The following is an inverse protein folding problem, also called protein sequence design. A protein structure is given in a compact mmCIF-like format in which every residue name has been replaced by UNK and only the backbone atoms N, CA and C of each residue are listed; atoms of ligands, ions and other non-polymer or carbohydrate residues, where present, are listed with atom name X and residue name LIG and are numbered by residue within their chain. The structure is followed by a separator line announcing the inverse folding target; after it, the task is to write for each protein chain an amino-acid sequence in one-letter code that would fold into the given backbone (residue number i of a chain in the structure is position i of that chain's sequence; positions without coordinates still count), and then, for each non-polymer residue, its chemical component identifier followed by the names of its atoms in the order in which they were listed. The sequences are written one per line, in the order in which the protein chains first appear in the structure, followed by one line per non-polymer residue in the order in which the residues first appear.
data_IF_999294464951
#
_entry.id   IF_999294464951
#
_cell.length_a   1.000
_cell.length_b   1.000
_cell.length_c   1.000
_cell.angle_alpha   90.00
_cell.angle_beta   90.00
_cell.angle_gamma   90.00
#
_symmetry.space_group_name_H-M   'P 1'
#
loop_
_entity.id
_entity.type
_entity.pdbx_description
1 polymer ?
#
# COMPACT_ATOMS: atom_id res chain seq x y z
N UNK A 1 -36.82 -4.59 -56.99
CA UNK A 1 -36.62 -3.14 -56.11
C UNK A 1 -36.73 -3.25 -54.60
N UNK A 2 -35.51 -2.37 -54.11
CA UNK A 2 -35.38 -2.16 -52.29
C UNK A 2 -36.40 -0.83 -52.32
N UNK A 3 -36.89 -0.72 -50.95
CA UNK A 3 -37.52 0.10 -50.46
C UNK A 3 -36.70 1.49 -49.78
N UNK A 4 -36.80 2.61 -50.16
CA UNK A 4 -36.36 3.49 -49.21
C UNK A 4 -37.32 3.79 -48.22
N UNK A 5 -36.36 4.70 -47.58
CA UNK A 5 -36.67 5.08 -46.31
C UNK A 5 -37.10 4.18 -45.21
N UNK A 6 -36.33 4.22 -43.59
CA UNK A 6 -36.86 3.76 -42.61
C UNK A 6 -35.69 3.66 -41.50
N UNK A 7 -34.22 4.17 -42.11
CA UNK A 7 -33.13 3.07 -40.92
C UNK A 7 -32.34 4.31 -40.58
N UNK A 8 -32.48 5.55 -40.96
CA UNK A 8 -31.13 6.20 -40.44
C UNK A 8 -31.32 7.59 -39.21
N UNK A 9 -32.82 7.35 -39.21
CA UNK A 9 -32.93 8.55 -37.92
C UNK A 9 -33.06 7.88 -36.23
N UNK A 10 -32.87 6.23 -36.20
CA UNK A 10 -32.99 5.97 -34.90
C UNK A 10 -31.65 5.36 -34.39
N UNK A 11 -30.52 5.38 -35.98
CA UNK A 11 -29.27 4.65 -34.97
C UNK A 11 -28.74 6.18 -34.86
N UNK A 12 -28.63 7.03 -35.71
CA UNK A 12 -28.39 8.60 -35.40
C UNK A 12 -28.62 9.00 -34.17
N UNK A 13 -30.08 8.75 -33.25
CA UNK A 13 -30.91 9.62 -32.05
C UNK A 13 -30.11 8.57 -31.19
N UNK A 14 -29.88 7.25 -31.26
CA UNK A 14 -29.15 6.42 -30.29
C UNK A 14 -27.55 6.66 -30.10
N UNK A 15 -27.06 6.59 -30.67
CA UNK A 15 -25.67 7.29 -30.99
C UNK A 15 -25.14 7.89 -29.75
N UNK A 16 -26.22 9.48 -30.57
CA UNK A 16 -26.13 11.05 -29.89
C UNK A 16 -26.97 10.57 -28.26
N UNK A 17 -27.88 9.90 -27.77
CA UNK A 17 -28.13 9.45 -26.64
C UNK A 17 -26.98 8.78 -25.64
N UNK A 18 -26.83 7.76 -26.40
CA UNK A 18 -25.25 7.35 -25.94
C UNK A 18 -24.34 8.09 -25.51
N UNK A 19 -23.62 8.77 -26.54
CA UNK A 19 -22.40 9.95 -26.33
C UNK A 19 -23.02 10.86 -25.50
N UNK A 20 -24.07 11.46 -25.08
CA UNK A 20 -24.47 12.48 -24.04
C UNK A 20 -24.16 11.67 -22.50
N UNK A 21 -24.66 10.57 -22.79
CA UNK A 21 -24.62 9.66 -21.24
C UNK A 21 -23.53 9.52 -20.84
N UNK A 22 -22.42 9.09 -21.71
CA UNK A 22 -21.18 8.73 -21.50
C UNK A 22 -20.45 10.04 -20.80
N UNK A 23 -20.83 11.15 -21.72
CA UNK A 23 -20.00 12.46 -21.26
C UNK A 23 -20.58 12.94 -19.65
N UNK A 24 -21.79 12.89 -19.18
CA UNK A 24 -22.15 12.80 -18.28
C UNK A 24 -21.95 12.01 -17.16
N UNK A 25 -21.63 10.77 -17.20
CA UNK A 25 -21.01 9.47 -16.29
C UNK A 25 -19.76 10.11 -16.41
N UNK A 26 -18.89 10.37 -17.22
CA UNK A 26 -17.24 11.10 -16.87
C UNK A 26 -17.08 11.87 -16.59
N UNK A 27 -18.49 12.96 -16.50
CA UNK A 27 -18.07 14.24 -15.50
C UNK A 27 -18.35 13.77 -14.07
N UNK A 28 -19.60 13.41 -13.95
CA UNK A 28 -20.04 12.95 -12.19
C UNK A 28 -18.49 12.11 -11.59
N UNK A 29 -17.88 11.15 -12.57
CA UNK A 29 -16.87 10.47 -12.25
C UNK A 29 -15.58 10.85 -12.04
N UNK A 30 -14.97 11.97 -12.56
CA UNK A 30 -13.80 12.56 -12.47
C UNK A 30 -13.95 13.80 -11.31
N UNK A 31 -15.65 14.33 -11.23
CA UNK A 31 -15.59 14.98 -10.15
C UNK A 31 -15.45 14.27 -8.35
N UNK A 32 -16.08 13.10 -8.90
CA UNK A 32 -16.19 12.06 -6.93
C UNK A 32 -14.86 11.73 -6.98
N UNK A 33 -13.53 11.32 -8.30
CA UNK A 33 -12.50 10.84 -7.69
C UNK A 33 -11.23 11.51 -7.71
N UNK A 34 -11.65 12.83 -8.42
CA UNK A 34 -10.50 14.04 -8.05
C UNK A 34 -9.85 14.27 -6.68
N UNK A 35 -10.60 14.68 -5.52
CA UNK A 35 -10.34 14.56 -4.04
C UNK A 35 -9.46 13.48 -3.93
N UNK A 36 -9.77 11.99 -3.87
CA UNK A 36 -9.42 10.58 -4.03
C UNK A 36 -8.21 10.71 -4.39
N UNK A 37 -7.76 11.07 -5.76
CA UNK A 37 -6.59 10.96 -6.49
C UNK A 37 -5.91 12.05 -5.68
N UNK A 38 -6.01 13.33 -5.24
CA UNK A 38 -5.21 14.05 -5.07
C UNK A 38 -4.26 13.50 -3.66
N UNK A 39 -5.62 12.61 -2.85
CA UNK A 39 -5.36 12.37 -1.05
C UNK A 39 -4.33 11.37 -1.33
N UNK A 40 -4.66 10.27 -2.06
CA UNK A 40 -3.77 9.09 -2.24
C UNK A 40 -2.09 9.93 -3.37
N UNK A 41 -2.45 10.18 -3.91
CA UNK A 41 -0.67 10.97 -4.43
C UNK A 41 -0.16 11.33 -3.28
N UNK A 42 -0.59 12.89 -2.21
CA UNK A 42 -0.05 13.34 -1.61
C UNK A 42 0.25 11.94 -0.40
N UNK A 43 -0.15 11.33 -0.10
CA UNK A 43 -0.13 10.50 1.43
C UNK A 43 1.10 8.94 0.16
N UNK A 44 1.26 9.14 -1.21
CA UNK A 44 2.03 8.19 -1.54
C UNK A 44 3.58 9.15 -1.66
N UNK A 45 3.41 10.36 -1.89
CA UNK A 45 4.84 11.17 -1.89
C UNK A 45 5.21 11.27 -0.34
N UNK A 46 4.31 11.36 0.74
CA UNK A 46 4.63 11.46 2.13
C UNK A 46 4.98 10.04 2.75
N UNK A 47 4.69 9.00 2.13
CA UNK A 47 4.89 7.87 2.64
C UNK A 47 6.59 7.04 1.46
N UNK A 48 6.84 8.04 0.42
CA UNK A 48 8.31 7.60 0.22
C UNK A 48 9.14 8.20 0.13
N UNK A 49 8.67 9.24 1.22
CA UNK A 49 9.85 10.49 1.38
C UNK A 49 10.35 9.66 2.83
N UNK A 50 8.91 9.79 3.77
CA UNK A 50 9.16 8.95 5.01
C UNK A 50 9.65 7.88 5.22
N UNK A 51 9.76 6.84 4.22
CA UNK A 51 10.30 5.47 4.42
C UNK A 51 11.65 5.70 3.86
N UNK A 52 11.86 6.20 3.07
CA UNK A 52 13.39 6.64 2.66
C UNK A 52 14.04 7.46 3.76
N UNK A 53 13.61 8.56 4.33
CA UNK A 53 15.06 8.59 4.95
C UNK A 53 14.92 7.83 6.08
N UNK A 54 14.31 7.28 6.88
CA UNK A 54 13.61 5.71 7.37
C UNK A 54 14.89 4.74 7.00
N UNK A 55 14.55 4.25 6.19
CA UNK A 55 16.21 3.64 5.28
C UNK A 55 17.58 3.82 5.54
N UNK A 56 17.73 5.66 4.87
CA UNK A 56 18.67 5.96 4.55
C UNK A 56 19.48 5.88 6.52
N UNK A 57 18.45 6.69 7.19
CA UNK A 57 19.34 6.76 8.26
C UNK A 57 19.74 5.35 9.17
N UNK A 58 18.67 4.47 9.49
CA UNK A 58 19.13 2.85 9.21
C UNK A 58 19.99 2.08 8.60
N UNK A 59 20.16 2.48 7.25
CA UNK A 59 21.17 1.79 5.99
C UNK A 59 22.87 2.39 6.50
N UNK A 60 22.41 3.67 7.40
CA UNK A 60 23.95 4.79 7.20
C UNK A 60 24.21 4.88 8.74
N UNK A 61 23.68 4.78 9.47
CA UNK A 61 23.68 5.63 11.09
C UNK A 61 23.83 4.97 11.84
N UNK A 62 22.69 3.82 11.92
CA UNK A 62 22.58 2.87 13.26
C UNK A 62 23.47 1.87 13.60
N UNK A 63 24.32 1.24 13.99
CA UNK A 63 24.75 0.17 14.51
C UNK A 63 23.50 -0.19 15.86
N UNK A 64 22.46 -0.45 15.97
CA UNK A 64 21.54 -0.58 16.79
C UNK A 64 21.57 -2.16 16.74
N UNK A 65 22.02 -2.88 17.78
CA UNK A 65 21.75 -4.33 17.21
C UNK A 65 21.04 -5.30 16.04
N UNK A 66 21.79 -6.24 15.65
CA UNK A 66 21.87 -6.57 14.29
C UNK A 66 20.26 -7.13 13.56
N UNK A 67 19.17 -7.66 14.84
CA UNK A 67 18.12 -8.40 14.27
C UNK A 67 17.07 -7.27 14.29
N UNK A 68 17.37 -6.33 14.92
CA UNK A 68 16.41 -4.90 14.76
C UNK A 68 16.07 -4.50 13.75
N UNK A 69 17.74 -3.85 13.37
CA UNK A 69 18.54 -3.04 12.04
C UNK A 69 17.19 -3.93 10.49
N UNK A 70 17.58 -5.54 10.63
CA UNK A 70 17.16 -5.91 9.75
C UNK A 70 14.92 -5.84 9.22
N UNK A 71 14.51 -6.19 10.63
CA UNK A 71 13.00 -5.63 10.45
C UNK A 71 12.60 -4.53 10.13
N UNK A 72 13.22 -3.49 10.87
CA UNK A 72 13.03 -2.17 10.56
C UNK A 72 12.95 -1.65 8.77
N UNK A 73 14.61 -2.03 8.31
CA UNK A 73 14.68 -2.08 6.80
C UNK A 73 13.80 -2.95 5.79
N UNK A 74 13.59 -4.18 6.74
CA UNK A 74 12.48 -4.56 5.93
C UNK A 74 11.02 -4.19 6.28
N UNK A 75 10.42 -3.56 6.66
CA UNK A 75 9.68 -2.48 7.03
C UNK A 75 9.49 -1.30 5.92
N UNK A 76 10.70 -0.72 6.15
CA UNK A 76 10.53 0.34 5.11
C UNK A 76 10.60 0.12 3.49
N UNK A 77 11.53 -0.89 3.37
CA UNK A 77 11.43 -1.30 1.81
C UNK A 77 9.96 -2.31 1.91
N UNK A 78 9.13 -2.89 2.37
CA UNK A 78 7.80 -3.09 2.35
C UNK A 78 6.86 -2.11 2.24
N UNK A 79 6.88 -0.86 2.92
CA UNK A 79 5.91 0.09 2.93
C UNK A 79 6.49 1.14 1.41
N UNK A 80 7.82 1.18 0.86
CA UNK A 80 7.94 2.11 -0.02
C UNK A 80 7.83 0.90 -1.23
N UNK A 81 7.74 -0.59 -1.22
CA UNK A 81 7.01 -1.01 -2.49
C UNK A 81 5.20 -1.06 -2.54
N UNK A 82 4.69 -1.00 -0.84
CA UNK A 82 3.39 -0.75 -0.95
C UNK A 82 2.54 0.67 -1.74
N UNK A 83 3.47 1.89 -1.06
CA UNK A 83 3.11 3.10 -1.64
C UNK A 83 3.65 3.16 -3.00
N UNK A 84 4.45 2.94 -3.66
CA UNK A 84 4.95 2.76 -5.01
C UNK A 84 3.78 1.99 -5.55
N UNK A 85 3.22 0.48 -5.16
CA UNK A 85 2.32 0.15 -5.75
C UNK A 85 0.62 0.66 -5.43
N UNK A 86 0.09 1.56 -4.43
CA UNK A 86 -0.38 2.22 -4.44
C UNK A 86 -0.94 3.70 -5.57
N UNK A 87 -0.48 3.93 -6.34
CA UNK A 87 -0.61 4.95 -7.17
C UNK A 87 -0.94 4.45 -8.82
N UNK A 88 -0.47 3.15 -9.23
CA UNK A 88 -0.64 2.46 -9.89
C UNK A 88 -1.88 1.29 -9.76
N UNK A 89 -2.07 0.76 -8.86
CA UNK A 89 -3.15 0.27 -8.48
C UNK A 89 -4.69 1.36 -8.35
N UNK A 90 -4.79 2.30 -7.67
CA UNK A 90 -5.72 3.14 -7.56
C UNK A 90 -6.40 3.32 -9.04
N UNK A 91 -4.93 3.93 -10.18
CA UNK A 91 -5.09 4.60 -11.66
C UNK A 91 -5.99 3.18 -12.37
N UNK A 92 -5.27 1.58 -11.93
CA UNK A 92 -6.05 0.75 -12.27
C UNK A 92 -7.48 0.52 -12.30
N UNK A 93 -7.67 0.96 -11.17
CA UNK A 93 -9.08 0.39 -10.24
C UNK A 93 -9.96 1.95 -10.89
N UNK A 94 -9.80 2.86 -11.17
CA UNK A 94 -10.11 4.58 -11.76
C UNK A 94 -10.21 3.46 -13.80
N UNK A 95 -9.31 3.38 -13.97
CA UNK A 95 -9.27 2.81 -15.68
C UNK A 95 -10.05 1.69 -16.13
N UNK A 96 -10.25 1.03 -14.87
CA UNK A 96 -10.78 -0.50 -15.49
C UNK A 96 -12.14 -1.07 -15.08
N UNK A 97 -12.79 0.33 -14.54
CA UNK A 97 -14.23 -0.13 -13.86
C UNK A 97 -15.13 -0.44 -15.26
N UNK A 98 -14.62 -0.83 -16.21
CA UNK A 98 -15.37 -1.62 -17.27
C UNK A 98 -15.04 -2.23 -18.45
N UNK A 99 -13.69 -2.43 -18.64
CA UNK A 99 -12.72 -3.46 -19.56
C UNK A 99 -11.27 -3.74 -19.33
N UNK A 100 -11.19 -4.26 -18.56
CA UNK A 100 -10.05 -5.92 -18.63
C UNK A 100 -9.52 -6.33 -19.43
N UNK A 101 -8.71 -5.77 -20.72
CA UNK A 101 -8.49 -7.26 -21.92
C UNK A 101 -7.49 -8.11 -21.30
N UNK A 102 -6.60 -7.64 -20.20
CA UNK A 102 -5.97 -8.65 -19.49
C UNK A 102 -6.00 -9.07 -18.08
N UNK A 103 -7.25 -10.18 -17.64
CA UNK A 103 -7.97 -9.81 -15.88
C UNK A 103 -6.54 -10.56 -15.06
N UNK A 104 -5.40 -11.32 -15.83
CA UNK A 104 -4.71 -11.68 -15.30
C UNK A 104 -3.49 -10.79 -14.56
N UNK A 105 -3.24 -9.77 -15.33
CA UNK A 105 -2.34 -8.64 -14.24
C UNK A 105 -3.10 -7.52 -13.56
N UNK A 106 -4.33 -7.46 -13.53
CA UNK A 106 -5.19 -7.31 -12.28
C UNK A 106 -4.90 -8.35 -11.13
N UNK A 107 -5.17 -9.33 -11.03
CA UNK A 107 -5.28 -10.40 -10.32
C UNK A 107 -4.05 -10.43 -9.65
N UNK A 108 -3.30 -10.59 -10.42
CA UNK A 108 -1.43 -10.68 -9.75
C UNK A 108 -1.40 -8.84 -8.84
N UNK A 109 -1.53 -7.94 -9.43
CA UNK A 109 -1.18 -6.75 -8.71
C UNK A 109 -2.26 -6.96 -7.75
N UNK A 110 -3.29 -7.49 -7.59
CA UNK A 110 -4.11 -7.48 -6.16
C UNK A 110 -3.69 -8.71 -5.24
N UNK A 111 -3.01 -9.50 -5.94
CA UNK A 111 -2.74 -10.57 -4.47
C UNK A 111 -1.22 -10.20 -4.07
N UNK A 112 -0.02 -9.47 -5.10
CA UNK A 112 1.03 -8.55 -4.37
C UNK A 112 1.04 -7.44 -3.49
N UNK A 113 -0.30 -6.52 -3.70
CA UNK A 113 -0.85 -5.68 -2.71
C UNK A 113 -1.33 -6.59 -1.39
N UNK A 114 -1.94 -7.17 -1.34
CA UNK A 114 -2.59 -7.88 -0.17
C UNK A 114 -1.43 -8.87 0.54
N UNK A 115 -0.61 -9.45 -0.02
CA UNK A 115 0.88 -9.89 0.11
C UNK A 115 1.58 -8.97 0.99
N UNK A 116 2.33 -7.33 0.76
CA UNK A 116 2.65 -6.92 0.91
C UNK A 116 2.41 -6.17 2.43
N UNK A 117 0.38 -6.04 2.23
CA UNK A 117 -0.08 -5.37 3.47
C UNK A 117 0.35 -6.69 4.62
N UNK A 118 -0.27 -7.73 4.37
CA UNK A 118 0.27 -9.16 5.42
C UNK A 118 1.62 -8.95 6.04
N UNK A 119 2.63 -8.72 4.93
CA UNK A 119 3.70 -9.00 5.43
C UNK A 119 4.30 -7.69 6.43
N UNK A 120 3.88 -6.16 5.95
CA UNK A 120 3.99 -5.04 6.73
C UNK A 120 3.71 -5.44 8.47
N UNK A 121 2.33 -6.34 8.42
CA UNK A 121 1.42 -6.34 9.44
C UNK A 121 2.66 -7.52 10.34
N UNK A 122 3.24 -8.50 9.72
CA UNK A 122 3.82 -9.89 10.34
C UNK A 122 4.97 -8.67 10.71
N UNK A 123 5.81 -7.98 10.58
CA UNK A 123 6.62 -7.25 10.43
C UNK A 123 6.40 -6.80 12.27
N UNK A 124 5.55 -6.24 11.93
CA UNK A 124 5.18 -5.05 13.00
C UNK A 124 5.20 -5.88 13.78
N UNK A 125 4.15 -6.76 14.17
CA UNK A 125 4.46 -8.47 14.87
C UNK A 125 5.30 -8.77 15.61
N UNK A 126 6.72 -8.98 14.41
CA UNK A 126 7.69 -9.44 14.88
C UNK A 126 8.70 -8.89 16.00
N UNK A 127 8.42 -7.21 15.01
CA UNK A 127 9.19 -6.17 16.16
C UNK A 127 8.45 -6.09 17.29
N UNK A 128 7.54 -6.31 17.90
CA UNK A 128 6.99 -5.93 18.86
C UNK A 128 7.20 -7.30 20.03
N UNK A 129 7.44 -8.42 19.59
CA UNK A 129 7.52 -9.46 20.20
C UNK A 129 9.08 -9.60 20.20
N UNK A 130 9.62 -8.97 19.41
CA UNK A 130 11.57 -8.89 19.46
C UNK A 130 11.44 -8.02 20.75
N UNK A 131 11.08 -6.98 20.87
CA UNK A 131 10.81 -6.05 21.72
C UNK A 131 10.68 -6.58 23.04
N UNK A 132 9.38 -6.94 23.09
CA UNK A 132 9.05 -8.16 24.31
C UNK A 132 10.19 -8.82 24.90
N UNK A 133 10.55 -9.77 24.30
CA UNK A 133 11.77 -10.84 24.55
C UNK A 133 12.80 -9.75 25.19
N UNK A 134 13.44 -9.11 24.32
CA UNK A 134 14.31 -8.01 25.22
C UNK A 134 14.22 -7.03 26.41
N UNK A 135 13.17 -7.23 26.76
CA UNK A 135 12.58 -6.35 27.94
C UNK A 135 12.72 -7.68 28.80
N UNK A 136 12.19 -8.92 28.64
CA UNK A 136 11.73 -9.84 29.44
C UNK A 136 13.28 -10.58 29.76
N UNK A 137 14.43 -10.67 29.03
CA UNK A 137 15.72 -11.25 29.12
C UNK A 137 16.63 -9.99 30.22
N UNK A 138 16.88 -8.54 29.74
CA UNK A 138 16.85 -7.69 30.43
C UNK A 138 16.62 -7.78 31.89
N UNK A 139 14.95 -8.04 32.03
CA UNK A 139 14.93 -8.26 33.52
C UNK A 139 15.99 -9.38 34.25
N UNK A 140 15.77 -10.55 33.83
CA UNK A 140 15.94 -11.48 34.36
C UNK A 140 17.54 -11.55 34.49
N UNK A 141 18.30 -10.79 33.66
CA UNK A 141 19.87 -10.57 34.26
C UNK A 141 20.12 -9.64 35.40
N UNK A 142 19.20 -8.83 35.07
CA UNK A 142 19.37 -7.68 36.22
C UNK A 142 19.31 -8.31 37.53
N UNK A 143 18.15 -9.29 37.92
CA UNK A 143 17.11 -10.02 38.83
C UNK A 143 18.37 -10.58 39.28
N UNK A 144 18.90 -11.87 38.60
CA UNK A 144 20.60 -12.54 38.29
C UNK A 144 21.82 -11.68 38.83
N UNK A 145 21.87 -10.63 38.78
CA UNK A 145 22.81 -9.54 39.16
C UNK A 145 22.58 -9.29 40.59
N UNK A 146 21.75 -8.30 40.65
CA UNK A 146 20.83 -8.04 42.11
C UNK A 146 21.26 -9.14 43.21
N UNK A 147 20.56 -10.65 42.92
CA UNK A 147 20.26 -11.82 43.02
C UNK A 147 21.78 -12.30 44.25
N UNK A 148 22.67 -12.36 43.06
CA UNK A 148 24.22 -12.74 43.22
C UNK A 148 24.74 -11.48 44.41
N UNK A 149 24.54 -10.18 44.17
CA UNK A 149 25.05 -9.48 45.01
C UNK A 149 24.77 -9.97 46.45
N UNK A 150 23.56 -9.70 46.41
CA UNK A 150 22.76 -10.43 47.93
C UNK A 150 23.15 -11.36 48.37
N UNK A 151 24.30 -12.43 48.05
CA UNK A 151 24.43 -13.94 48.12
C UNK A 151 26.03 -13.67 48.89
N UNK A 152 26.88 -12.96 48.16
CA UNK A 152 27.75 -12.52 48.56
C UNK A 152 28.44 -11.90 50.25
N UNK A 153 27.35 -11.45 50.70
CA UNK A 153 27.03 -10.76 51.85
C UNK A 153 26.70 -11.46 53.13
N UNK A 154 26.23 -12.50 52.75
CA UNK A 154 26.10 -13.28 54.14
C UNK A 154 26.36 -14.57 54.19
#
# INVERSE_FOLDING_TARGET
MPDPNGNNDSFSAADIDVAIYLEARNQEFLYNSLPTIFYIGFLSVMGLVGNSIVFMVYYKRYHASSAMRYYVLAMSVTDMLTNAQNLPAEFLEMRFHSTFRWGWACSILRHIRSFLIGLSTMLLVAVAVNRKQVCSLKLTNIVKTTGHDSLSLV
#
